data_IF_221835034540
#
_entry.id   IF_221835034540
#
_cell.length_a   1.000
_cell.length_b   1.000
_cell.length_c   1.000
_cell.angle_alpha   90.00
_cell.angle_beta   90.00
_cell.angle_gamma   90.00
#
_symmetry.space_group_name_H-M   'P 1'
#
loop_
_entity.id
_entity.type
_entity.pdbx_description
1 polymer ?
#
# COMPACT_ATOMS: atom_id res chain seq x y z
N UNK A 1 -5.78 -8.77 -18.25
CA UNK A 1 -6.57 -8.43 -18.93
C UNK A 1 -5.71 -7.61 -20.02
N UNK A 2 -6.31 -7.13 -21.13
CA UNK A 2 -5.57 -6.32 -22.00
C UNK A 2 -6.36 -4.92 -21.44
N UNK A 3 -5.46 -4.11 -22.22
CA UNK A 3 -5.96 -2.80 -21.72
C UNK A 3 -7.16 -2.09 -21.98
N UNK A 4 -7.03 -2.57 -23.79
CA UNK A 4 -8.02 -2.26 -24.59
C UNK A 4 -9.48 -2.27 -23.50
N UNK A 5 -9.95 -3.98 -22.86
CA UNK A 5 -11.02 -4.73 -22.21
C UNK A 5 -11.07 -3.61 -21.28
N UNK A 6 -10.05 -3.44 -20.55
CA UNK A 6 -10.48 -2.98 -18.89
C UNK A 6 -11.02 -0.85 -19.09
N UNK A 7 -10.22 -0.36 -20.53
CA UNK A 7 -10.59 0.60 -20.85
C UNK A 7 -12.10 1.03 -21.43
N UNK A 8 -12.17 -0.35 -22.05
CA UNK A 8 -13.69 -0.38 -22.43
C UNK A 8 -15.10 -0.78 -21.05
N UNK A 9 -14.21 -1.36 -20.50
CA UNK A 9 -15.25 -1.57 -19.24
C UNK A 9 -15.47 -0.64 -18.27
N UNK A 10 -14.56 -0.05 -17.92
CA UNK A 10 -14.36 1.42 -16.93
C UNK A 10 -15.13 2.20 -17.83
N UNK A 11 -15.24 2.32 -18.74
CA UNK A 11 -15.71 3.81 -20.34
C UNK A 11 -17.78 3.18 -19.91
N UNK A 12 -17.79 2.11 -19.42
CA UNK A 12 -19.33 2.00 -19.08
C UNK A 12 -19.38 1.95 -17.39
N UNK A 13 -19.07 2.47 -16.87
CA UNK A 13 -18.75 2.63 -15.23
C UNK A 13 -19.75 3.64 -15.17
N UNK A 14 -21.07 4.08 -14.25
CA UNK A 14 -21.63 5.06 -13.99
C UNK A 14 -20.33 6.21 -12.93
N UNK A 15 -21.34 6.96 -13.25
CA UNK A 15 -20.57 8.19 -12.62
C UNK A 15 -21.32 8.00 -10.53
N UNK A 16 -20.27 8.36 -9.76
CA UNK A 16 -20.82 8.43 -8.47
C UNK A 16 -22.09 9.28 -7.90
N UNK A 17 -22.07 9.01 -6.81
CA UNK A 17 -23.42 9.66 -6.27
C UNK A 17 -23.07 11.20 -5.75
N UNK A 18 -23.11 12.01 -6.69
CA UNK A 18 -21.96 13.18 -6.30
C UNK A 18 -21.48 13.84 -7.36
N UNK A 19 -21.37 12.99 -8.63
CA UNK A 19 -20.84 13.78 -9.47
C UNK A 19 -19.39 13.08 -9.82
N UNK A 20 -18.74 12.81 -10.53
CA UNK A 20 -17.35 12.29 -10.85
C UNK A 20 -17.47 11.27 -11.56
N UNK A 21 -16.14 10.68 -11.48
CA UNK A 21 -16.21 9.14 -12.07
C UNK A 21 -15.56 8.32 -11.37
N UNK A 22 -15.77 7.38 -10.23
CA UNK A 22 -15.29 6.33 -9.80
C UNK A 22 -13.25 6.54 -9.69
N UNK A 23 -13.05 6.36 -8.97
CA UNK A 23 -11.25 6.12 -8.67
C UNK A 23 -10.86 4.90 -9.03
N UNK A 24 -10.55 5.19 -9.84
CA UNK A 24 -9.88 3.52 -10.48
C UNK A 24 -8.18 3.27 -10.06
N UNK A 25 -7.76 2.19 -9.52
CA UNK A 25 -6.52 1.84 -9.70
C UNK A 25 -6.42 0.02 -9.78
N UNK A 26 -5.10 -0.12 -10.00
CA UNK A 26 -4.79 -1.26 -11.01
C UNK A 26 -3.88 -1.86 -10.38
N UNK A 27 -3.91 -3.55 -10.06
CA UNK A 27 -3.09 -3.91 -9.33
C UNK A 27 -2.27 -4.57 -10.69
N UNK A 28 -1.08 -4.18 -11.06
CA UNK A 28 -0.30 -4.53 -11.92
C UNK A 28 0.96 -4.80 -11.26
N UNK A 29 1.74 -6.11 -11.10
CA UNK A 29 3.07 -5.98 -10.91
C UNK A 29 4.06 -5.76 -11.59
N UNK A 30 5.22 -5.28 -11.57
CA UNK A 30 5.91 -5.01 -12.02
C UNK A 30 7.22 -4.29 -12.14
N UNK A 31 7.97 -5.19 -11.39
CA UNK A 31 9.34 -5.10 -10.32
C UNK A 31 10.42 -5.11 -11.45
N UNK A 32 10.82 -5.66 -12.55
CA UNK A 32 11.87 -5.46 -13.31
C UNK A 32 11.59 -4.48 -14.19
N UNK A 33 10.66 -4.41 -14.81
CA UNK A 33 10.44 -3.89 -16.25
C UNK A 33 11.05 -4.82 -17.78
N UNK A 34 10.98 -6.03 -17.10
CA UNK A 34 11.68 -6.85 -17.52
C UNK A 34 10.31 -8.07 -18.28
N UNK A 35 9.70 -7.56 -17.55
CA UNK A 35 8.24 -8.66 -18.01
C UNK A 35 7.28 -7.77 -19.43
N UNK A 36 6.33 -9.39 -20.04
CA UNK A 36 6.19 -8.80 -21.65
C UNK A 36 5.30 -7.50 -21.32
N UNK A 37 4.35 -7.71 -20.10
CA UNK A 37 3.31 -6.47 -19.52
C UNK A 37 4.07 -5.45 -18.69
N UNK A 38 3.79 -4.23 -18.81
CA UNK A 38 3.88 -3.47 -18.05
C UNK A 38 3.48 -2.33 -17.76
N UNK A 39 3.44 -1.73 -16.51
CA UNK A 39 2.49 -0.81 -15.75
C UNK A 39 1.83 0.13 -16.35
N UNK A 40 3.05 0.58 -17.37
CA UNK A 40 2.72 2.14 -18.08
C UNK A 40 1.66 1.47 -19.27
N UNK A 41 1.33 0.39 -19.48
CA UNK A 41 0.00 0.10 -20.67
C UNK A 41 -1.48 0.71 -19.65
N UNK A 42 -1.37 0.66 -18.57
CA UNK A 42 -2.43 0.80 -17.35
C UNK A 42 -2.44 2.38 -17.20
N UNK A 43 -1.84 2.99 -17.57
CA UNK A 43 -1.79 4.74 -16.73
C UNK A 43 -2.95 5.46 -17.22
N UNK A 44 -3.24 5.22 -18.21
CA UNK A 44 -3.93 6.31 -19.59
C UNK A 44 -5.68 6.31 -18.66
N UNK A 45 -6.30 5.66 -18.13
CA UNK A 45 -7.40 5.25 -17.36
C UNK A 45 -7.92 4.61 -16.29
N UNK A 46 -6.86 4.85 -15.12
CA UNK A 46 -6.77 4.71 -14.04
C UNK A 46 -5.18 4.52 -13.18
N UNK A 47 -4.78 5.20 -11.90
CA UNK A 47 -3.79 4.67 -11.40
C UNK A 47 -3.30 3.17 -11.19
N UNK A 48 -2.28 3.12 -11.07
CA UNK A 48 -1.64 1.80 -11.15
C UNK A 48 -0.50 1.56 -9.41
N UNK A 49 -0.81 0.11 -8.93
CA UNK A 49 -0.23 -0.23 -8.00
C UNK A 49 1.49 -0.14 -8.53
N UNK A 50 1.97 1.06 -7.89
CA UNK A 50 3.78 1.17 -7.33
C UNK A 50 4.64 -0.18 -6.78
N UNK A 51 4.76 -1.64 -6.88
CA UNK A 51 5.14 -2.03 -5.90
C UNK A 51 7.04 -1.77 -5.77
N UNK A 52 7.55 -1.96 -6.88
CA UNK A 52 9.08 -1.25 -6.44
C UNK A 52 9.02 -0.50 -5.45
N UNK A 53 7.81 0.87 -4.71
CA UNK A 53 7.85 1.79 -3.78
C UNK A 53 8.08 1.15 -2.63
N UNK A 54 7.47 -0.09 -2.28
CA UNK A 54 7.38 -0.85 -1.14
C UNK A 54 8.65 -1.70 -0.97
N UNK A 55 9.13 -2.21 -2.01
CA UNK A 55 10.31 -2.99 -2.23
C UNK A 55 12.17 -1.87 -1.79
N UNK A 56 11.75 -1.02 -2.73
CA UNK A 56 12.53 0.13 -2.27
C UNK A 56 13.03 0.61 -1.06
N UNK A 57 11.72 0.86 -0.24
CA UNK A 57 11.72 1.15 0.34
C UNK A 57 12.48 0.58 1.90
N UNK A 58 11.73 -0.63 1.81
CA UNK A 58 11.96 -1.51 2.40
C UNK A 58 13.70 -2.38 2.63
N UNK A 59 14.56 -1.89 1.25
CA UNK A 59 15.58 -2.00 0.82
C UNK A 59 16.32 -1.03 1.73
N UNK A 60 16.06 0.25 2.03
CA UNK A 60 16.55 1.78 2.64
C UNK A 60 16.35 1.39 3.89
N UNK A 61 15.24 0.74 4.79
CA UNK A 61 14.86 1.02 6.22
C UNK A 61 15.58 -0.15 6.55
N UNK A 62 16.46 -1.12 6.14
CA UNK A 62 16.40 -1.98 6.60
C UNK A 62 18.32 -2.02 6.63
N UNK A 63 18.70 -0.91 6.01
CA UNK A 63 19.91 -1.25 5.99
C UNK A 63 20.76 -1.81 4.58
N UNK A 64 20.14 -2.33 3.92
CA UNK A 64 20.82 -2.74 2.27
C UNK A 64 21.06 -1.71 1.55
N UNK A 65 20.09 -0.44 2.06
CA UNK A 65 20.43 0.98 0.54
C UNK A 65 20.63 1.83 2.10
N UNK A 66 22.13 2.86 1.46
CA UNK A 66 21.56 3.77 2.67
C UNK A 66 20.47 5.07 1.98
N UNK A 67 19.47 5.06 3.43
CA UNK A 67 18.79 6.42 3.67
C UNK A 67 18.86 7.26 2.84
N UNK A 68 20.15 8.32 2.96
CA UNK A 68 20.62 9.18 1.93
C UNK A 68 20.18 9.21 0.74
N UNK A 69 19.98 8.28 -0.06
CA UNK A 69 19.42 7.99 -1.50
C UNK A 69 17.72 8.14 -1.41
N UNK A 70 17.74 7.99 -0.55
CA UNK A 70 16.19 8.80 -0.65
C UNK A 70 15.35 10.38 -1.03
N UNK A 71 16.70 10.66 -1.09
CA UNK A 71 16.80 12.34 -1.15
C UNK A 71 15.99 12.44 -2.70
N UNK A 72 15.95 11.71 -3.66
CA UNK A 72 15.17 11.76 -4.81
C UNK A 72 14.42 10.62 -5.20
N UNK A 73 13.45 10.16 -4.51
CA UNK A 73 12.38 8.96 -4.20
C UNK A 73 11.57 8.59 -5.16
N UNK A 74 11.15 8.08 -5.82
CA UNK A 74 10.20 8.83 -7.35
C UNK A 74 10.69 8.00 -8.41
N UNK A 75 9.87 8.83 -9.27
CA UNK A 75 10.57 9.13 -11.14
C UNK A 75 11.69 8.34 -11.15
N UNK A 76 12.76 9.49 -10.35
CA UNK A 76 14.60 8.59 -11.01
C UNK A 76 14.42 7.68 -10.30
N UNK A 77 14.13 7.13 -9.49
CA UNK A 77 14.23 5.48 -9.00
C UNK A 77 13.08 4.32 -10.09
N UNK A 78 13.07 4.86 -11.17
CA UNK A 78 12.38 3.95 -12.22
C UNK A 78 10.90 3.67 -11.64
N UNK A 79 10.57 4.78 -11.00
CA UNK A 79 8.94 4.19 -10.72
C UNK A 79 7.93 4.96 -11.67
N UNK A 80 6.42 5.05 -11.86
CA UNK A 80 5.72 5.86 -12.85
C UNK A 80 5.47 7.02 -12.39
N UNK A 81 4.73 8.01 -12.87
CA UNK A 81 4.94 9.22 -12.59
C UNK A 81 4.42 9.66 -10.72
N UNK A 82 4.09 10.37 -10.49
CA UNK A 82 3.16 10.43 -9.12
C UNK A 82 1.77 10.70 -9.21
N UNK A 83 1.06 11.57 -10.28
CA UNK A 83 0.03 10.90 -10.53
C UNK A 83 -0.53 9.92 -11.12
N UNK A 84 0.22 8.44 -11.45
CA UNK A 84 -0.03 7.51 -12.12
C UNK A 84 -0.34 6.50 -10.71
N UNK A 85 0.32 7.09 -9.68
CA UNK A 85 1.33 5.99 -8.55
C UNK A 85 -0.34 5.94 -8.06
N UNK A 86 -0.61 4.61 -7.47
CA UNK A 86 -1.28 3.98 -5.59
C UNK A 86 0.08 3.62 -4.70
N UNK A 87 0.53 3.94 -3.93
CA UNK A 87 1.65 3.81 -3.43
C UNK A 87 1.50 2.67 -1.71
N UNK A 88 2.28 2.02 -1.32
CA UNK A 88 1.92 1.20 -0.52
C UNK A 88 3.39 0.38 0.06
N UNK A 89 3.34 0.47 1.61
CA UNK A 89 4.98 -0.74 2.18
C UNK A 89 4.66 -1.89 2.01
N UNK A 90 3.86 -1.80 2.37
CA UNK A 90 3.17 -3.40 2.03
C UNK A 90 1.35 -3.70 1.49
N UNK A 91 1.24 -4.65 1.34
CA UNK A 91 -0.73 -5.07 1.03
C UNK A 91 -0.38 -6.57 1.57
N UNK A 92 -2.00 -6.74 1.15
CA UNK A 92 -2.28 -8.15 2.13
C UNK A 92 -1.48 -9.44 1.33
N UNK A 93 -0.52 -9.39 0.26
CA UNK A 93 -0.19 -10.41 -0.36
C UNK A 93 1.30 -10.85 0.02
N UNK A 94 2.13 -9.23 -0.25
CA UNK A 94 3.27 -9.46 0.07
C UNK A 94 3.93 -9.19 1.35
N UNK A 95 2.71 -9.26 2.88
CA UNK A 95 3.17 -9.27 3.76
C UNK A 95 3.43 -10.43 4.34
N UNK A 96 3.05 -11.88 3.10
CA UNK A 96 2.71 -12.98 3.08
C UNK A 96 3.73 -13.79 2.34
N UNK A 97 3.45 -13.30 0.83
CA UNK A 97 4.68 -13.64 0.18
C UNK A 97 5.80 -13.29 -0.50
N UNK A 98 6.22 -11.76 -0.20
CA UNK A 98 7.35 -11.04 -0.30
C UNK A 98 8.45 -11.09 0.04
N UNK A 99 9.33 -10.83 -0.46
CA UNK A 99 10.89 -11.11 -0.03
C UNK A 99 10.91 -10.30 1.13
N UNK A 100 12.51 -10.50 1.42
CA UNK A 100 13.14 -9.80 3.26
C UNK A 100 12.95 -8.37 3.00
N UNK A 101 13.02 -7.74 1.47
CA UNK A 101 12.36 -6.45 1.51
C UNK A 101 11.25 -5.85 1.72
N UNK A 102 10.36 -6.23 1.72
CA UNK A 102 8.98 -5.77 2.09
C UNK A 102 8.46 -5.55 3.88
N UNK A 103 8.58 -4.83 4.01
CA UNK A 103 8.78 -4.35 5.96
C UNK A 103 6.77 -4.45 6.29
N UNK A 104 6.35 -5.34 7.01
CA UNK A 104 5.59 -5.71 7.50
C UNK A 104 4.96 -4.70 9.05
N UNK A 105 3.78 -5.04 9.42
CA UNK A 105 3.47 -4.91 11.40
C UNK A 105 4.26 -6.08 12.02
N UNK A 106 5.14 -7.08 11.36
CA UNK A 106 6.03 -7.95 12.08
C UNK A 106 7.32 -7.26 12.24
N UNK A 107 7.81 -6.15 11.27
CA UNK A 107 8.85 -5.56 11.57
C UNK A 107 8.63 -4.29 12.11
N UNK A 108 7.43 -4.54 13.12
CA UNK A 108 7.22 -2.72 14.07
C UNK A 108 7.60 -1.54 13.83
N UNK A 109 8.70 -1.43 14.03
CA UNK A 109 9.75 -0.15 14.14
C UNK A 109 10.21 0.04 12.90
N UNK A 110 10.74 -0.88 11.83
CA UNK A 110 11.33 -0.15 10.63
C UNK A 110 10.09 0.19 9.84
N UNK A 111 9.04 -0.90 10.21
CA UNK A 111 7.64 -0.39 9.48
C UNK A 111 6.91 0.54 9.88
N UNK A 112 7.22 1.28 10.60
CA UNK A 112 6.76 2.83 11.29
C UNK A 112 7.52 4.29 10.13
N UNK A 113 8.70 3.30 10.73
CA UNK A 113 9.62 4.29 10.03
C UNK A 113 9.50 4.55 8.69
N UNK A 114 9.24 3.65 7.63
CA UNK A 114 8.59 3.63 6.33
C UNK A 114 7.38 3.90 6.22
N UNK A 115 6.50 3.72 6.59
CA UNK A 115 5.30 4.65 6.56
C UNK A 115 5.18 5.84 7.09
N UNK A 116 6.08 6.56 8.27
CA UNK A 116 5.99 7.83 8.28
C UNK A 116 6.79 8.56 6.70
N UNK A 117 8.09 7.58 6.62
CA UNK A 117 8.51 8.57 5.29
C UNK A 117 7.11 8.54 4.11
N UNK A 118 6.51 7.22 3.80
CA UNK A 118 5.36 7.62 2.95
C UNK A 118 4.54 8.26 2.81
N UNK A 119 4.12 8.93 3.86
CA UNK A 119 3.33 9.70 4.47
C UNK A 119 3.73 11.23 4.38
N UNK A 120 4.91 11.30 4.73
CA UNK A 120 5.54 12.91 4.54
C UNK A 120 6.48 13.28 2.96
N UNK A 121 6.25 11.71 2.28
CA UNK A 121 7.33 12.41 0.94
C UNK A 121 5.64 12.30 0.33
N UNK A 122 5.91 13.39 -1.29
CA UNK A 122 5.03 14.23 -1.99
C UNK A 122 5.25 12.64 -2.69
N UNK A 123 4.56 11.58 -3.50
CA UNK A 123 4.46 10.74 -4.45
C UNK A 123 3.97 9.73 -3.71
N UNK A 124 2.88 9.91 -5.56
CA UNK A 124 1.61 8.72 -4.69
C UNK A 124 0.54 9.23 -4.48
N UNK A 125 -0.45 8.20 -4.50
CA UNK A 125 -1.31 7.86 -3.69
C UNK A 125 -1.31 6.77 -2.34
N UNK A 126 -1.22 7.38 -1.05
CA UNK A 126 -0.43 6.41 -0.41
C UNK A 126 -1.66 5.51 0.37
N UNK A 127 -1.55 4.17 0.55
CA UNK A 127 -2.45 2.91 1.14
C UNK A 127 -2.23 2.72 2.10
N UNK A 128 -2.18 2.57 3.49
CA UNK A 128 -1.86 2.38 4.42
C UNK A 128 -2.35 0.84 4.54
N UNK A 129 -1.69 -0.18 4.89
CA UNK A 129 -2.50 -1.73 5.41
C UNK A 129 -2.75 -1.52 6.76
N UNK A 130 -4.22 -2.05 6.95
CA UNK A 130 -4.42 -2.35 8.11
C UNK A 130 -4.74 -3.97 8.17
N UNK A 131 -4.04 -5.01 9.10
CA UNK A 131 -3.86 -6.56 9.35
C UNK A 131 -4.92 -6.89 10.69
N UNK A 132 -4.93 -8.24 9.38
CA UNK A 132 -4.84 -9.42 11.48
C UNK A 132 -3.62 -9.76 11.68
N UNK A 133 -3.07 -10.48 12.70
CA UNK A 133 -2.12 -11.40 12.90
C UNK A 133 -1.81 -12.55 12.17
N UNK A 134 -1.27 -12.78 11.81
CA UNK A 134 -0.86 -14.39 11.00
C UNK A 134 0.56 -15.07 11.23
N UNK A 135 0.53 -16.49 11.13
CA UNK A 135 1.77 -17.31 11.77
C UNK A 135 1.88 -18.30 9.95
N UNK A 136 0.94 -17.78 9.35
CA UNK A 136 1.54 -18.35 7.99
C UNK A 136 0.76 -17.99 6.90
N UNK A 137 1.28 -18.29 5.81
CA UNK A 137 0.49 -17.67 4.37
C UNK A 137 -0.94 -17.75 4.34
N UNK A 138 -1.28 -18.81 4.69
CA UNK A 138 -2.81 -19.61 4.39
C UNK A 138 -3.99 -19.46 5.52
N UNK A 139 -3.56 -18.64 6.32
CA UNK A 139 -4.52 -18.15 7.66
C UNK A 139 -5.43 -16.94 7.13
N UNK A 140 -6.80 -17.26 7.32
CA UNK A 140 -7.36 -16.51 7.17
C UNK A 140 -7.73 -15.60 8.22
N UNK A 141 -9.12 -14.61 8.32
CA UNK A 141 -9.25 -13.63 9.17
C UNK A 141 -9.48 -13.97 10.57
N UNK A 142 -9.48 -13.19 11.48
CA UNK A 142 -9.77 -14.37 12.93
C UNK A 142 -11.53 -14.47 12.83
N UNK A 143 -11.63 -15.72 13.23
CA UNK A 143 -12.72 -16.42 12.98
C UNK A 143 -13.51 -17.17 14.37
N UNK A 144 -14.64 -17.14 14.54
CA UNK A 144 -15.57 -17.71 16.15
C UNK A 144 -15.43 -18.96 15.39
N UNK A 145 -16.15 -20.37 16.41
CA UNK A 145 -15.64 -21.73 15.91
C UNK A 145 -16.39 -22.23 15.09
N UNK A 146 -17.65 -21.51 14.30
CA UNK A 146 -18.58 -21.55 13.09
C UNK A 146 -18.00 -20.94 12.01
N UNK A 147 -16.89 -20.35 11.78
CA UNK A 147 -16.12 -20.05 11.05
C UNK A 147 -16.75 -18.10 10.06
N UNK A 148 -17.61 -17.62 11.37
CA UNK A 148 -17.85 -16.11 11.07
C UNK A 148 -16.43 -15.17 11.90
N UNK A 149 -16.23 -14.22 10.51
CA UNK A 149 -15.35 -13.40 10.99
C UNK A 149 -15.60 -12.75 12.47
N UNK A 150 -14.64 -12.36 13.35
CA UNK A 150 -14.47 -12.01 14.29
C UNK A 150 -14.42 -10.57 14.18
N UNK A 151 -15.16 -8.96 14.98
CA UNK A 151 -14.98 -7.93 14.49
C UNK A 151 -13.62 -7.77 15.62
N UNK A 152 -13.00 -6.52 15.10
CA UNK A 152 -12.01 -5.96 15.72
C UNK A 152 -12.95 -5.46 17.20
N UNK A 153 -11.91 -5.50 18.45
CA UNK A 153 -12.22 -5.17 19.63
C UNK A 153 -11.70 -4.18 19.71
N UNK A 154 -11.95 -3.03 20.13
CA UNK A 154 -11.35 -1.96 20.23
C UNK A 154 -11.09 -1.42 21.65
N UNK A 155 -9.66 -1.44 22.23
CA UNK A 155 -9.21 -1.49 23.25
C UNK A 155 -8.76 0.00 24.13
N UNK A 156 -9.07 0.23 25.46
CA UNK A 156 -9.15 1.86 26.13
C UNK A 156 -7.78 2.54 25.56
N UNK A 157 -6.90 1.95 25.27
CA UNK A 157 -5.71 2.49 24.66
C UNK A 157 -5.64 2.63 22.86
N UNK A 158 -6.93 2.34 22.23
CA UNK A 158 -6.89 2.23 20.98
C UNK A 158 -6.60 1.60 20.47
N UNK A 159 -5.85 0.77 20.44
CA UNK A 159 -5.22 -0.53 20.44
C UNK A 159 -6.47 -1.65 19.42
N UNK A 160 -6.35 -2.65 19.07
CA UNK A 160 -7.21 -3.17 18.79
C UNK A 160 -6.64 -4.82 19.66
N UNK A 161 -7.77 -5.93 19.58
CA UNK A 161 -7.94 -6.99 19.88
C UNK A 161 -8.58 -7.68 18.90
N UNK A 162 -8.85 -9.36 19.58
CA UNK A 162 -9.35 -10.35 18.43
C UNK A 162 -8.72 -10.46 17.61
N UNK A 163 -7.15 -10.53 17.43
CA UNK A 163 -6.13 -10.99 16.53
C UNK A 163 -6.36 -9.86 15.53
N UNK A 164 -6.82 -8.82 15.84
CA UNK A 164 -6.71 -7.65 14.66
C UNK A 164 -5.25 -6.96 15.10
N UNK A 165 -4.45 -6.39 14.23
CA UNK A 165 -2.92 -5.93 14.51
C UNK A 165 -3.38 -3.74 14.35
N UNK A 166 -4.56 -3.80 13.20
CA UNK A 166 -4.80 -2.34 13.46
C UNK A 166 -3.35 -1.04 13.20
N UNK A 167 -2.85 -1.74 12.21
CA UNK A 167 -1.85 -0.02 12.16
C UNK A 167 -1.75 0.95 11.62
N UNK A 168 -3.21 1.15 11.01
CA UNK A 168 -4.26 2.68 11.27
C UNK A 168 -4.55 3.12 12.17
N UNK A 169 -4.46 2.40 13.68
CA UNK A 169 -4.68 3.48 14.86
C UNK A 169 -3.24 3.27 15.19
N UNK A 170 -2.06 2.82 15.16
CA UNK A 170 -0.73 3.36 16.04
C UNK A 170 -0.77 4.57 16.03
N UNK A 171 -0.56 4.95 17.01
CA UNK A 171 -0.60 6.68 16.52
C UNK A 171 0.78 7.31 15.77
N UNK A 172 2.06 6.53 15.86
CA UNK A 172 3.30 6.55 14.80
C UNK A 172 2.06 7.13 13.27
N UNK A 173 1.92 6.10 12.83
CA UNK A 173 1.00 5.97 11.49
C UNK A 173 -0.05 7.16 11.34
N UNK A 174 -1.65 7.14 12.77
CA UNK A 174 -2.02 8.11 12.57
C UNK A 174 -1.70 9.35 12.61
N UNK A 175 -1.20 10.04 13.30
CA UNK A 175 -0.33 11.18 13.41
C UNK A 175 0.37 11.41 12.44
N UNK A 176 1.18 10.83 11.57
CA UNK A 176 1.50 11.03 10.47
C UNK A 176 0.53 10.93 8.81
N UNK A 177 -0.47 10.20 9.26
CA UNK A 177 -2.00 10.48 8.41
C UNK A 177 -2.19 12.22 8.71
N UNK A 178 -2.36 12.54 9.91
CA UNK A 178 -2.59 13.71 9.78
C UNK A 178 -1.63 15.03 9.68
N UNK A 179 -0.30 14.33 9.80
CA UNK A 179 0.88 15.14 9.16
C UNK A 179 0.59 15.29 7.63
N UNK A 180 0.25 14.26 6.58
CA UNK A 180 0.03 14.43 5.55
C UNK A 180 -1.27 15.59 5.00
N UNK A 181 -1.86 15.47 5.52
CA UNK A 181 -3.25 16.30 5.77
C UNK A 181 -3.42 18.02 5.69
N UNK A 182 -2.30 17.84 6.75
CA UNK A 182 -1.78 19.22 6.92
C UNK A 182 -0.97 19.87 6.18
N UNK A 183 -0.03 19.57 5.62
CA UNK A 183 0.85 19.69 4.43
C UNK A 183 0.82 19.22 3.32
N UNK A 184 -0.65 19.19 2.92
CA UNK A 184 -1.38 19.23 1.47
C UNK A 184 -1.14 20.18 0.62
N UNK A 185 -0.57 20.49 -0.62
CA UNK A 185 -0.21 21.26 -1.46
C UNK A 185 0.48 20.70 -2.87
#
# INVERSE_FOLDING_TARGET
MWPADLSYIYGKVNDLNGGGRPFVYQEVIDLTGNEAVHKAEYTGFGRVTEFSYGVNIGECFQGNNPIKYLKNFGTEWGFMSSDDALVFVDNHDTQRTGGSSILTYKNSKLYKMAVAFMLAWPFGVPRIMSSYSFDNNDVGPPQDGNGNIVSPGINSDNTCSNGWVCEHRWRQITNMVAFRNGVDG
#
